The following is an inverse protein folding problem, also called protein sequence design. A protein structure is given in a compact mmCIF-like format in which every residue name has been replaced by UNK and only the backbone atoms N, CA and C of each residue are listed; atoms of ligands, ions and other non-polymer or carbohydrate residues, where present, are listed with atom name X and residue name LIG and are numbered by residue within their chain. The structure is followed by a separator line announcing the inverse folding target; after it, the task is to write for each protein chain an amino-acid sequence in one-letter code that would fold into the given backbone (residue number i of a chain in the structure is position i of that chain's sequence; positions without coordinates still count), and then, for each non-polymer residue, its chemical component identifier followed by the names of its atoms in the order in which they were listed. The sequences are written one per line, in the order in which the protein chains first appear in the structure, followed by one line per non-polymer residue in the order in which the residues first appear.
data_IF_821647362218
#
_entry.id   IF_821647362218
#
_cell.length_a   1.000
_cell.length_b   1.000
_cell.length_c   1.000
_cell.angle_alpha   90.00
_cell.angle_beta   90.00
_cell.angle_gamma   90.00
#
_symmetry.space_group_name_H-M   'P 1'
#
loop_
_entity.id
_entity.type
_entity.pdbx_description
1 polymer ?
#
# COMPACT_ATOMS: atom_id res chain seq x y z
N UNK A 1 27.16 60.24 -36.42
CA UNK A 1 26.05 59.44 -35.57
C UNK A 1 26.95 58.52 -34.95
N UNK A 2 27.04 58.55 -33.33
CA UNK A 2 27.53 57.83 -32.33
C UNK A 2 26.75 57.27 -31.65
N UNK A 3 26.01 55.71 -32.01
CA UNK A 3 25.13 54.84 -31.02
C UNK A 3 26.07 54.89 -30.01
N UNK A 4 25.51 55.17 -28.75
CA UNK A 4 26.10 54.30 -27.37
C UNK A 4 24.60 52.94 -26.89
N UNK A 5 25.73 52.25 -26.72
CA UNK A 5 24.81 50.85 -26.44
C UNK A 5 25.32 51.29 -24.99
N UNK A 6 23.52 51.68 -24.08
CA UNK A 6 23.25 51.40 -22.57
C UNK A 6 22.89 49.45 -22.30
N UNK A 7 23.73 49.38 -21.64
CA UNK A 7 23.41 47.77 -20.53
C UNK A 7 22.29 48.08 -19.91
N UNK A 8 21.74 47.20 -20.13
CA UNK A 8 20.09 47.40 -19.54
C UNK A 8 20.80 46.32 -18.17
N UNK A 9 20.96 46.52 -17.03
CA UNK A 9 21.26 45.83 -15.93
C UNK A 9 19.98 45.70 -15.58
N UNK A 10 18.96 44.11 -15.10
CA UNK A 10 18.15 43.55 -14.86
C UNK A 10 19.13 43.35 -13.55
N UNK A 11 18.47 43.83 -12.54
CA UNK A 11 18.50 43.82 -11.21
C UNK A 11 17.94 42.31 -11.03
N UNK A 12 18.19 41.19 -10.68
CA UNK A 12 17.46 40.07 -10.18
C UNK A 12 16.97 39.94 -8.50
N UNK A 13 16.14 40.78 -8.22
CA UNK A 13 16.00 40.39 -6.98
C UNK A 13 15.88 38.83 -6.63
N UNK A 14 16.73 38.38 -5.82
CA UNK A 14 16.54 37.43 -5.33
C UNK A 14 15.71 37.43 -4.49
N UNK A 15 14.99 36.89 -4.45
CA UNK A 15 13.91 36.89 -3.09
C UNK A 15 14.18 35.70 -2.58
N UNK A 16 14.92 35.91 -1.80
CA UNK A 16 14.86 34.45 -0.80
C UNK A 16 13.61 34.59 -0.27
N UNK A 17 12.66 33.04 -0.24
CA UNK A 17 11.89 33.11 0.50
C UNK A 17 12.24 33.03 2.12
N UNK A 18 11.84 34.42 2.67
CA UNK A 18 12.45 33.89 4.13
C UNK A 18 11.31 32.51 4.86
N UNK A 19 11.74 30.87 4.76
CA UNK A 19 11.06 29.74 5.04
C UNK A 19 10.38 30.64 6.60
N UNK A 20 9.04 30.45 6.93
CA UNK A 20 8.55 31.02 8.02
C UNK A 20 8.32 29.39 8.71
N UNK A 21 9.79 29.08 9.57
CA UNK A 21 9.83 28.37 10.48
C UNK A 21 8.53 28.08 11.21
N UNK A 22 7.91 26.79 11.16
CA UNK A 22 6.51 26.26 11.54
C UNK A 22 6.60 26.47 13.55
N UNK A 23 6.11 27.63 13.83
CA UNK A 23 6.18 27.60 15.17
C UNK A 23 5.69 26.01 16.05
N UNK A 24 6.16 26.12 17.25
CA UNK A 24 5.33 24.68 17.88
C UNK A 24 4.52 25.56 18.70
N UNK A 25 3.36 24.29 18.12
CA UNK A 25 2.20 24.67 18.96
C UNK A 25 1.64 25.05 20.47
N UNK A 26 2.75 24.46 20.80
CA UNK A 26 3.46 24.02 22.29
C UNK A 26 3.92 25.21 23.25
N UNK A 27 3.21 25.53 24.60
CA UNK A 27 4.14 26.55 24.89
C UNK A 27 5.57 26.32 25.68
N UNK A 28 6.55 27.21 26.13
CA UNK A 28 7.95 26.90 26.37
C UNK A 28 7.67 26.65 27.79
N UNK A 29 6.76 25.94 28.09
CA UNK A 29 6.76 26.09 29.52
C UNK A 29 7.09 24.11 29.85
N UNK A 30 7.15 23.25 28.79
CA UNK A 30 7.40 21.95 28.54
C UNK A 30 8.92 21.46 28.53
N UNK A 31 9.97 22.40 28.66
CA UNK A 31 11.08 22.21 28.42
C UNK A 31 11.87 21.49 29.59
N UNK A 32 10.88 21.22 30.82
CA UNK A 32 11.77 20.82 32.64
C UNK A 32 11.49 19.01 32.26
N UNK A 33 10.37 18.91 30.95
CA UNK A 33 10.30 17.68 31.24
C UNK A 33 10.94 16.59 30.41
N UNK A 34 11.32 15.72 31.49
CA UNK A 34 12.27 14.37 30.83
C UNK A 34 11.31 13.82 29.64
N UNK A 35 12.46 13.49 28.22
CA UNK A 35 11.30 12.90 27.01
C UNK A 35 10.26 13.87 26.14
N UNK A 36 11.05 15.26 26.54
CA UNK A 36 9.58 16.12 26.26
C UNK A 36 9.87 16.65 24.57
N UNK A 37 9.10 17.08 23.52
CA UNK A 37 8.90 17.16 22.39
C UNK A 37 9.92 18.12 22.42
N UNK A 38 11.19 18.15 21.62
CA UNK A 38 12.20 18.82 21.29
C UNK A 38 11.84 20.12 20.06
N UNK A 39 11.36 21.09 20.46
CA UNK A 39 10.85 22.82 19.81
C UNK A 39 11.85 22.53 18.31
N UNK A 40 13.07 22.05 18.35
CA UNK A 40 13.86 22.44 16.92
C UNK A 40 14.00 20.51 16.27
N UNK A 41 14.07 20.17 17.06
CA UNK A 41 13.48 18.39 16.56
C UNK A 41 11.59 18.43 15.17
N UNK A 42 11.17 19.31 16.32
CA UNK A 42 9.69 19.12 15.46
C UNK A 42 9.62 20.01 14.76
N UNK A 43 10.37 21.39 14.70
CA UNK A 43 10.48 22.39 13.31
C UNK A 43 10.95 21.39 12.48
N UNK A 44 12.40 21.01 12.72
CA UNK A 44 12.74 19.81 12.09
C UNK A 44 11.88 18.97 10.64
N UNK A 45 11.13 18.01 11.73
CA UNK A 45 10.59 17.04 11.30
C UNK A 45 8.93 17.13 10.76
N UNK A 46 8.52 18.47 11.09
CA UNK A 46 7.24 19.26 10.72
C UNK A 46 7.09 18.63 9.49
N UNK A 47 7.74 18.90 8.18
CA UNK A 47 7.49 18.53 6.97
C UNK A 47 7.28 17.31 6.53
N UNK A 48 7.94 16.63 7.39
CA UNK A 48 7.80 14.88 6.68
C UNK A 48 6.39 14.29 7.56
N UNK A 49 5.66 15.48 8.70
CA UNK A 49 4.99 14.57 9.34
C UNK A 49 3.94 15.04 8.56
N UNK A 50 3.62 16.00 8.69
CA UNK A 50 2.39 16.83 7.75
C UNK A 50 1.96 16.50 6.06
N UNK A 51 3.34 15.94 5.57
CA UNK A 51 3.55 15.50 4.00
C UNK A 51 3.09 14.01 4.24
N UNK A 52 3.23 13.39 5.22
CA UNK A 52 2.52 11.97 5.87
C UNK A 52 1.16 12.25 5.42
N UNK A 53 0.57 12.47 6.58
CA UNK A 53 -0.62 12.74 7.09
C UNK A 53 -1.44 13.03 5.62
N UNK A 54 -0.84 14.06 5.36
CA UNK A 54 -1.68 14.71 3.90
C UNK A 54 -1.42 13.89 2.79
N UNK A 55 -0.42 12.99 2.71
CA UNK A 55 -0.26 12.26 1.87
C UNK A 55 -1.30 10.59 1.93
N UNK A 56 -1.82 10.32 2.93
CA UNK A 56 -2.67 9.45 3.37
C UNK A 56 -3.16 8.64 2.55
N UNK A 57 -3.49 7.46 2.09
CA UNK A 57 -4.09 6.81 1.09
C UNK A 57 -4.13 7.52 -0.10
N UNK A 58 -3.12 8.09 -0.57
CA UNK A 58 -2.77 8.95 -1.90
C UNK A 58 -1.77 8.24 -2.78
N UNK A 59 -2.16 8.02 -3.40
CA UNK A 59 -0.85 7.12 -4.84
C UNK A 59 0.51 7.75 -4.96
N UNK A 60 0.17 8.67 -5.21
CA UNK A 60 1.55 9.42 -5.79
C UNK A 60 2.59 9.88 -4.64
N UNK A 61 1.87 10.26 -3.69
CA UNK A 61 2.73 10.91 -2.19
C UNK A 61 3.60 9.51 -1.30
N UNK A 62 2.66 8.68 -1.33
CA UNK A 62 3.10 7.10 -1.04
C UNK A 62 4.30 6.41 -2.24
N UNK A 63 4.81 6.41 -3.37
CA UNK A 63 5.10 6.48 -4.07
C UNK A 63 6.22 7.45 -3.98
N UNK A 64 6.10 8.31 -3.83
CA UNK A 64 7.83 9.11 -3.51
C UNK A 64 8.32 9.08 -2.37
N UNK A 65 7.22 8.41 -1.46
CA UNK A 65 7.66 8.55 0.45
C UNK A 65 7.65 6.66 0.10
N UNK A 66 8.25 6.06 -0.52
CA UNK A 66 8.06 4.31 -0.45
C UNK A 66 8.19 3.68 0.56
N UNK A 67 8.85 4.56 2.03
CA UNK A 67 9.27 3.52 2.60
C UNK A 67 8.18 3.30 4.10
N UNK A 68 7.35 4.76 3.76
CA UNK A 68 6.19 4.94 4.77
C UNK A 68 6.64 4.71 6.34
N UNK A 69 6.38 5.81 6.95
CA UNK A 69 6.74 5.68 8.57
C UNK A 69 5.03 5.89 9.62
N UNK A 70 4.08 5.76 9.42
CA UNK A 70 3.36 6.33 9.85
C UNK A 70 2.08 4.57 9.46
N UNK A 71 1.42 4.16 10.66
CA UNK A 71 -0.01 3.38 10.78
C UNK A 71 -0.87 4.00 11.51
N UNK A 72 -2.45 4.56 10.17
CA UNK A 72 -3.41 4.70 10.32
C UNK A 72 -4.03 3.63 10.83
N UNK A 73 -4.54 4.10 12.06
CA UNK A 73 -6.81 2.74 11.62
C UNK A 73 -7.21 3.61 10.83
N UNK A 74 -8.02 2.56 9.79
CA UNK A 74 -8.99 3.07 8.88
C UNK A 74 -10.43 2.27 8.87
N UNK A 75 -11.41 2.87 8.80
CA UNK A 75 -12.31 2.27 8.32
C UNK A 75 -12.87 2.21 6.68
N UNK A 76 -13.09 1.40 6.61
CA UNK A 76 -13.78 0.29 4.93
C UNK A 76 -14.86 0.80 4.89
N UNK A 77 -15.78 1.42 4.00
CA UNK A 77 -17.20 1.71 3.93
C UNK A 77 -17.70 0.20 3.99
N UNK A 78 -19.45 0.61 4.40
CA UNK A 78 -19.77 -0.59 3.94
C UNK A 78 -20.20 -0.39 2.19
N UNK A 79 -20.69 -1.69 1.86
CA UNK A 79 -20.83 -1.57 0.52
C UNK A 79 -19.49 -1.28 -0.40
N UNK A 80 -18.13 -1.55 -0.07
CA UNK A 80 -17.20 -1.41 -0.94
C UNK A 80 -17.16 -2.47 -1.37
N UNK A 81 -16.44 -2.16 -2.71
CA UNK A 81 -16.02 -3.53 -3.90
C UNK A 81 -14.96 -3.69 -3.46
N UNK A 82 -14.67 -5.37 -3.46
CA UNK A 82 -13.09 -5.60 -3.44
C UNK A 82 -13.14 -6.86 -4.75
N UNK A 83 -12.20 -6.96 -5.16
CA UNK A 83 -11.85 -7.79 -6.64
C UNK A 83 -10.64 -8.80 -5.85
N UNK A 84 -10.72 -9.82 -6.56
CA UNK A 84 -9.52 -11.46 -5.91
C UNK A 84 -9.60 -12.14 -7.40
N UNK A 85 -8.03 -12.64 -7.54
CA UNK A 85 -8.25 -12.75 -8.69
C UNK A 85 -7.37 -14.31 -8.08
N UNK A 86 -7.62 -15.42 -8.64
CA UNK A 86 -7.25 -17.06 -8.29
C UNK A 86 -7.27 -17.99 -9.09
N UNK A 87 -6.58 -18.95 -9.07
CA UNK A 87 -6.62 -20.46 -9.82
C UNK A 87 -8.19 -21.08 -9.86
N UNK A 88 -9.23 -20.64 -8.76
CA UNK A 88 -10.29 -21.55 -8.53
C UNK A 88 -11.45 -20.75 -8.62
N UNK A 89 -12.54 -21.72 -9.10
CA UNK A 89 -13.80 -20.82 -9.26
C UNK A 89 -14.79 -21.06 -7.52
N UNK A 90 -13.71 -20.72 -6.66
CA UNK A 90 -14.43 -20.68 -5.40
C UNK A 90 -14.40 -19.23 -4.80
N UNK A 91 -15.15 -19.31 -3.90
CA UNK A 91 -15.09 -18.09 -2.42
C UNK A 91 -14.08 -18.64 -1.69
N UNK A 92 -13.47 -17.54 -1.66
CA UNK A 92 -12.27 -17.25 -0.54
C UNK A 92 -12.92 -17.44 1.03
N UNK A 93 -12.05 -17.81 1.98
CA UNK A 93 -12.64 -18.26 2.78
C UNK A 93 -10.92 -18.22 4.13
N UNK A 94 -10.39 -17.92 3.50
CA UNK A 94 -9.12 -17.82 4.36
C UNK A 94 -8.61 -17.02 4.71
N UNK A 95 -7.35 -16.45 4.68
CA UNK A 95 -6.73 -14.64 4.48
C UNK A 95 -5.75 -14.77 3.16
N UNK A 96 -6.25 -14.24 2.89
CA UNK A 96 -6.11 -13.30 1.13
C UNK A 96 -5.92 -12.44 0.81
N UNK A 97 -5.55 -11.70 -0.28
CA UNK A 97 -5.56 -10.81 -0.73
C UNK A 97 -6.65 -10.01 -1.72
N UNK A 98 -6.89 -8.73 -1.27
CA UNK A 98 -8.09 -8.27 -2.03
C UNK A 98 -7.59 -7.22 -2.83
N UNK A 99 -8.41 -6.33 -4.08
CA UNK A 99 -7.60 -5.35 -4.33
C UNK A 99 -8.77 -4.22 -4.60
N UNK A 100 -8.84 -2.63 -4.60
CA UNK A 100 -9.51 -2.24 -4.71
C UNK A 100 -9.84 -1.90 -6.82
N UNK A 101 -9.09 -2.60 -7.51
CA UNK A 101 -10.20 -2.60 -9.05
C UNK A 101 -9.34 -3.73 -9.64
N UNK A 102 -9.87 -4.17 -10.74
CA UNK A 102 -9.68 -5.47 -11.60
C UNK A 102 -8.47 -5.77 -11.56
N UNK A 103 -7.97 -5.07 -12.76
CA UNK A 103 -6.11 -4.78 -12.67
C UNK A 103 -4.90 -4.69 -11.73
N UNK A 104 -5.36 -4.55 -10.88
CA UNK A 104 -4.88 -5.06 -9.77
C UNK A 104 -4.85 -6.28 -9.30
N UNK A 105 -6.12 -6.76 -9.16
CA UNK A 105 -6.54 -8.21 -8.63
C UNK A 105 -6.00 -9.83 -9.50
N UNK A 106 -6.45 -9.26 -10.90
CA UNK A 106 -5.44 -9.53 -11.79
C UNK A 106 -4.15 -10.54 -11.46
N UNK A 107 -3.60 -9.28 -10.94
CA UNK A 107 -1.66 -10.16 -10.46
C UNK A 107 -1.89 -11.11 -9.81
N UNK A 108 -3.18 -11.63 -8.74
CA UNK A 108 -2.99 -12.48 -7.72
C UNK A 108 -3.24 -13.67 -8.76
N UNK A 109 -3.85 -13.93 -10.13
CA UNK A 109 -3.76 -14.90 -10.76
C UNK A 109 -2.39 -15.58 -10.92
N UNK A 110 -1.55 -15.27 -11.09
CA UNK A 110 -0.11 -15.79 -11.02
C UNK A 110 0.91 -15.88 -9.75
N UNK A 111 0.31 -15.33 -8.92
CA UNK A 111 0.46 -15.51 -7.30
C UNK A 111 0.50 -16.77 -6.87
N UNK A 112 -1.09 -17.36 -7.10
CA UNK A 112 -1.31 -18.83 -6.30
C UNK A 112 -0.98 -19.66 -7.89
N UNK A 113 -0.19 -20.38 -7.37
CA UNK A 113 0.56 -21.47 -8.38
C UNK A 113 -0.61 -22.72 -8.43
N UNK A 114 -1.04 -23.26 -9.37
CA UNK A 114 -2.14 -24.38 -9.25
C UNK A 114 -1.08 -25.63 -8.44
N UNK A 115 -1.62 -26.14 -7.55
CA UNK A 115 -1.08 -27.02 -6.48
C UNK A 115 0.25 -28.10 -7.20
N UNK A 116 1.26 -27.71 -7.12
CA UNK A 116 1.92 -29.06 -7.16
C UNK A 116 2.69 -29.87 -6.10
N UNK A 117 2.60 -30.35 -5.90
CA UNK A 117 2.49 -31.61 -4.10
C UNK A 117 4.02 -31.50 -3.50
N UNK A 118 4.41 -30.61 -3.39
CA UNK A 118 5.54 -29.89 -3.15
C UNK A 118 5.24 -28.47 -2.20
N UNK A 119 5.61 -28.71 -1.25
CA UNK A 119 5.82 -27.66 0.06
C UNK A 119 6.92 -26.30 -0.63
N UNK A 120 6.76 -25.94 -1.51
CA UNK A 120 8.45 -24.85 -1.78
C UNK A 120 7.72 -23.65 -2.57
N UNK A 121 7.25 -22.72 -1.76
CA UNK A 121 6.99 -21.53 -2.41
C UNK A 121 7.82 -20.67 -3.09
N UNK A 122 8.75 -21.01 -4.54
CA UNK A 122 9.47 -20.71 -4.88
C UNK A 122 9.23 -20.11 -6.24
N UNK A 123 9.22 -18.52 -6.56
CA UNK A 123 9.08 -17.65 -7.65
C UNK A 123 10.62 -17.49 -8.03
N UNK A 124 10.34 -18.24 -9.90
CA UNK A 124 11.55 -18.17 -10.00
C UNK A 124 12.34 -19.29 -10.02
N UNK A 125 11.82 -20.21 -10.57
CA UNK A 125 12.41 -21.42 -10.80
C UNK A 125 11.64 -22.42 -11.51
N UNK A 126 11.69 -23.03 -12.97
CA UNK A 126 11.37 -24.27 -13.81
C UNK A 126 10.26 -25.17 -13.39
N UNK A 127 9.39 -24.04 -13.39
CA UNK A 127 7.88 -25.12 -13.48
C UNK A 127 8.00 -25.54 -15.15
N UNK A 128 7.24 -26.68 -15.35
CA UNK A 128 6.45 -26.89 -16.31
C UNK A 128 5.73 -25.84 -16.86
N UNK A 129 5.00 -25.44 -17.90
CA UNK A 129 4.51 -24.49 -18.54
C UNK A 129 3.17 -25.06 -18.16
N UNK A 130 2.20 -24.98 -17.10
CA UNK A 130 0.97 -24.94 -16.96
C UNK A 130 0.11 -23.62 -17.21
N UNK A 131 -0.84 -24.25 -18.35
CA UNK A 131 -1.97 -23.91 -18.75
C UNK A 131 -3.01 -23.50 -17.87
N UNK A 132 -3.37 -22.65 -17.06
CA UNK A 132 -4.70 -22.26 -16.47
C UNK A 132 -5.36 -21.10 -16.78
N UNK A 133 -6.78 -21.44 -16.10
CA UNK A 133 -7.78 -20.21 -16.18
C UNK A 133 -7.96 -19.51 -14.68
N UNK A 134 -7.77 -18.00 -14.93
CA UNK A 134 -7.90 -17.48 -13.75
C UNK A 134 -9.29 -17.18 -13.54
N UNK A 135 -9.46 -16.83 -12.00
CA UNK A 135 -11.27 -16.51 -11.90
C UNK A 135 -11.04 -15.14 -10.95
N UNK A 136 -12.12 -14.36 -11.76
CA UNK A 136 -11.83 -13.12 -11.16
C UNK A 136 -13.18 -13.16 -10.21
N UNK A 137 -13.29 -12.89 -8.98
CA UNK A 137 -13.74 -13.05 -7.61
C UNK A 137 -14.05 -11.61 -7.40
N UNK A 138 -15.70 -10.84 -7.15
CA UNK A 138 -15.75 -9.72 -7.29
C UNK A 138 -16.71 -9.69 -5.75
N UNK A 139 -16.04 -9.60 -4.84
CA UNK A 139 -16.87 -8.64 -3.36
C UNK A 139 -17.19 -7.60 -3.33
N UNK A 140 -18.34 -7.83 -1.79
CA UNK A 140 -18.52 -6.55 -1.43
C UNK A 140 -18.78 -6.81 0.17
N UNK A 141 -18.28 -5.80 1.42
CA UNK A 141 -18.10 -5.40 2.53
C UNK A 141 -20.06 -5.02 2.45
N UNK A 142 -20.13 -6.27 3.91
CA UNK A 142 -21.71 -6.17 4.18
C UNK A 142 -22.26 -5.17 5.02
N UNK A 143 -20.77 -4.30 5.82
CA UNK A 143 -20.77 -3.92 7.05
C UNK A 143 -19.54 -2.78 6.80
N UNK A 144 -19.32 -1.80 7.67
CA UNK A 144 -18.04 -1.17 7.65
C UNK A 144 -17.01 -1.70 8.28
N UNK A 145 -15.73 -2.07 7.89
CA UNK A 145 -14.76 -2.67 8.44
C UNK A 145 -13.56 -1.56 9.54
N UNK A 146 -14.12 -1.68 10.55
CA UNK A 146 -13.19 -0.67 11.31
C UNK A 146 -12.10 -0.94 12.18
N UNK A 147 -11.70 -2.30 12.04
CA UNK A 147 -10.58 -2.27 12.91
C UNK A 147 -9.27 -2.87 11.13
N UNK A 148 -9.44 -2.13 10.69
CA UNK A 148 -8.31 -1.71 9.64
C UNK A 148 -7.49 -1.10 10.05
N UNK A 149 -6.11 -1.61 9.95
CA UNK A 149 -4.33 -0.47 10.37
C UNK A 149 -4.09 -0.35 8.87
N UNK A 150 -3.78 1.09 8.33
CA UNK A 150 -2.75 1.59 6.93
C UNK A 150 -1.59 1.31 7.20
N UNK A 151 -0.67 0.80 6.30
CA UNK A 151 0.60 1.38 6.96
C UNK A 151 0.69 2.08 5.89
N UNK A 152 1.93 3.62 5.65
CA UNK A 152 1.74 4.17 4.34
C UNK A 152 3.09 3.70 3.38
N UNK A 153 3.49 4.75 2.66
CA UNK A 153 4.38 4.34 1.55
C UNK A 153 4.12 2.86 0.93
N UNK A 154 4.91 2.41 0.40
CA UNK A 154 4.82 1.68 -0.63
C UNK A 154 5.17 0.13 0.29
N UNK A 155 4.22 -0.04 1.18
CA UNK A 155 4.33 -1.15 2.44
C UNK A 155 3.73 -2.38 1.85
N UNK A 156 3.57 -2.83 0.32
CA UNK A 156 3.07 -3.79 -0.12
C UNK A 156 4.66 -4.59 -1.18
N UNK A 157 5.50 -3.62 -1.06
CA UNK A 157 6.68 -3.60 -2.32
C UNK A 157 7.40 -4.64 -1.87
N UNK A 158 7.77 -5.83 -2.07
CA UNK A 158 8.58 -6.73 -1.79
C UNK A 158 10.13 -6.45 -1.55
N UNK A 159 10.55 -5.26 -1.31
CA UNK A 159 12.20 -4.54 -1.81
C UNK A 159 12.98 -4.95 -0.87
N UNK A 160 13.99 -4.71 -0.39
CA UNK A 160 15.40 -4.49 0.32
C UNK A 160 15.40 -3.19 1.08
N UNK A 161 14.91 -2.26 0.27
CA UNK A 161 15.35 -0.61 0.55
C UNK A 161 14.38 0.09 1.30
N UNK A 162 13.64 -0.96 2.55
CA UNK A 162 12.48 -0.65 3.73
C UNK A 162 11.43 -0.33 3.78
N UNK A 163 10.32 -0.93 2.39
CA UNK A 163 9.21 -0.73 2.25
C UNK A 163 8.47 -1.52 3.39
N UNK A 164 9.43 -2.79 4.10
CA UNK A 164 8.43 -3.60 4.78
C UNK A 164 8.82 -3.09 5.98
N UNK A 165 9.98 -2.15 6.57
CA UNK A 165 10.06 -2.05 7.54
C UNK A 165 9.29 -2.33 8.64
N UNK A 166 7.95 -1.31 8.36
CA UNK A 166 6.70 -0.84 9.53
C UNK A 166 6.37 -2.00 10.12
N UNK A 167 6.18 -3.14 9.33
CA UNK A 167 5.42 -4.28 9.62
C UNK A 167 6.62 -4.98 10.10
N UNK A 168 7.35 -5.60 9.91
CA UNK A 168 8.62 -6.72 9.77
C UNK A 168 9.41 -5.85 11.06
N UNK A 169 9.89 -4.30 11.38
CA UNK A 169 10.97 -4.09 12.35
C UNK A 169 9.99 -3.36 13.51
N UNK A 170 8.72 -2.60 13.20
CA UNK A 170 8.10 -1.90 14.39
C UNK A 170 7.39 -2.98 14.99
N UNK A 171 6.09 -3.24 13.70
CA UNK A 171 5.28 -4.03 14.30
C UNK A 171 5.21 -5.04 15.13
N UNK A 172 6.67 -5.68 14.15
CA UNK A 172 6.56 -7.56 14.57
C UNK A 172 7.85 -7.97 15.61
N UNK A 173 9.17 -6.71 15.38
CA UNK A 173 9.74 -7.25 16.45
C UNK A 173 10.31 -8.01 17.25
N UNK A 174 9.17 -7.72 18.40
CA UNK A 174 9.50 -8.00 19.80
C UNK A 174 8.24 -9.60 19.37
N UNK A 175 7.70 -10.31 18.35
CA UNK A 175 7.37 -11.39 18.43
C UNK A 175 8.10 -12.36 18.25
N UNK A 176 9.39 -12.49 17.99
CA UNK A 176 10.54 -13.02 17.49
C UNK A 176 10.60 -13.63 16.30
N UNK A 177 9.53 -12.60 15.47
CA UNK A 177 9.80 -12.81 13.64
C UNK A 177 10.82 -12.40 13.19
N UNK A 178 11.53 -13.73 12.61
CA UNK A 178 12.54 -13.48 11.84
C UNK A 178 12.42 -12.74 10.26
N UNK A 179 12.70 -11.53 10.00
CA UNK A 179 12.34 -10.80 9.21
C UNK A 179 12.79 -11.79 7.80
N UNK A 180 11.78 -11.84 6.67
CA UNK A 180 11.96 -12.75 5.17
C UNK A 180 12.40 -11.56 4.18
N UNK A 181 12.47 -11.30 3.08
CA UNK A 181 13.03 -10.76 2.10
C UNK A 181 11.68 -11.41 1.26
N UNK A 182 11.10 -10.35 0.34
CA UNK A 182 10.24 -11.30 -0.63
C UNK A 182 8.89 -11.00 -0.09
N UNK A 183 8.07 -12.46 -0.53
CA UNK A 183 6.42 -12.47 -1.09
C UNK A 183 6.03 -13.43 0.01
N UNK A 184 6.36 -13.30 1.36
CA UNK A 184 6.10 -13.88 2.45
C UNK A 184 4.78 -12.91 3.22
N UNK A 185 4.10 -12.78 3.00
CA UNK A 185 2.62 -11.59 3.11
C UNK A 185 1.75 -12.51 3.86
N UNK A 186 1.49 -13.59 3.47
CA UNK A 186 0.30 -14.50 4.21
C UNK A 186 1.19 -14.66 5.94
N UNK A 187 2.36 -15.19 5.95
CA UNK A 187 3.11 -15.27 6.72
C UNK A 187 3.18 -14.09 8.00
N UNK A 188 3.42 -12.89 7.52
CA UNK A 188 3.22 -11.49 7.82
C UNK A 188 2.18 -11.21 8.41
N UNK A 189 0.64 -11.80 7.63
CA UNK A 189 -0.41 -11.02 8.41
C UNK A 189 -0.68 -12.22 9.65
N UNK A 190 -0.36 -13.05 9.30
CA UNK A 190 -0.73 -14.13 10.62
C UNK A 190 -0.26 -13.81 11.43
N UNK A 191 0.77 -13.59 11.81
CA UNK A 191 1.65 -12.83 13.07
C UNK A 191 1.14 -11.89 13.06
N UNK A 192 0.46 -10.63 12.30
CA UNK A 192 0.29 -9.36 12.94
C UNK A 192 -1.61 -9.69 13.36
N UNK A 193 -2.28 -10.36 12.71
CA UNK A 193 -3.83 -11.00 13.60
C UNK A 193 -3.63 -11.70 14.68
N UNK A 194 -2.66 -12.39 14.76
CA UNK A 194 -2.34 -12.91 15.72
C UNK A 194 -1.56 -11.89 17.00
N UNK A 195 -1.14 -11.26 17.14
CA UNK A 195 -1.03 -10.24 18.18
C UNK A 195 -2.20 -9.51 18.24
N UNK A 196 -3.19 -8.94 16.77
CA UNK A 196 -4.32 -7.65 16.98
C UNK A 196 -5.34 -9.00 16.52
N UNK A 197 -6.07 -9.95 17.49
CA UNK A 197 -7.17 -10.57 17.52
C UNK A 197 -8.50 -9.95 17.19
N UNK A 198 -8.75 -8.77 16.51
CA UNK A 198 -9.78 -7.74 16.76
C UNK A 198 -9.30 -7.24 15.07
N UNK A 199 -8.48 -7.50 14.35
CA UNK A 199 -7.84 -6.75 13.43
C UNK A 199 -8.59 -7.96 12.14
N UNK A 200 -9.81 -6.74 11.39
CA UNK A 200 -10.02 -7.50 10.18
C UNK A 200 -9.28 -7.58 8.91
N UNK A 201 -8.34 -6.56 8.75
CA UNK A 201 -6.85 -6.62 7.91
C UNK A 201 -6.05 -5.48 7.82
N UNK A 202 -5.37 -5.50 6.89
CA UNK A 202 -3.87 -4.50 6.68
C UNK A 202 -4.28 -3.93 5.25
N UNK A 203 -4.37 -3.01 5.33
CA UNK A 203 -4.47 -2.08 3.95
C UNK A 203 -3.20 -1.14 3.70
N UNK A 204 -2.48 -1.57 2.26
CA UNK A 204 -1.39 -1.13 2.50
C UNK A 204 -1.18 -0.59 0.83
N UNK A 205 0.26 -0.43 0.02
CA UNK A 205 0.33 -0.17 -1.73
C UNK A 205 1.31 -0.64 -1.78
N UNK A 206 1.70 -1.39 -3.34
CA UNK A 206 2.36 -1.83 -3.92
C UNK A 206 2.35 -0.69 -5.35
N UNK A 207 1.74 -1.34 -6.67
CA UNK A 207 1.87 -0.29 -7.63
C UNK A 207 0.11 0.56 -7.18
N UNK A 208 -0.76 -0.27 -6.64
CA UNK A 208 -2.26 0.06 -6.18
C UNK A 208 -2.06 -0.56 -4.84
N UNK A 209 -3.58 -0.13 -4.55
CA UNK A 209 -3.61 -0.47 -3.25
C UNK A 209 -4.15 -1.54 -2.88
N UNK A 210 -3.87 -2.38 -1.83
CA UNK A 210 -4.56 -3.87 -1.67
C UNK A 210 -4.96 -4.20 -0.02
N UNK A 211 -5.91 -4.86 0.29
CA UNK A 211 -6.15 -4.90 1.43
C UNK A 211 -5.96 -6.89 1.68
N UNK A 212 -5.39 -7.05 2.61
CA UNK A 212 -5.07 -8.46 3.27
C UNK A 212 -6.27 -8.50 4.32
N UNK A 213 -6.98 -9.31 4.57
CA UNK A 213 -7.52 -9.98 5.31
C UNK A 213 -7.56 -10.99 6.23
N UNK A 214 -7.46 -10.92 7.43
CA UNK A 214 -7.02 -11.92 8.60
C UNK A 214 -8.48 -12.97 8.47
N UNK A 215 -9.24 -12.76 7.63
CA UNK A 215 -10.38 -13.47 7.78
C UNK A 215 -11.04 -12.97 6.79
N UNK A 216 -11.29 -13.75 5.30
CA UNK A 216 -12.44 -13.50 4.44
C UNK A 216 -13.74 -14.18 4.56
N UNK A 217 -14.03 -15.29 5.32
CA UNK A 217 -15.57 -16.08 5.61
C UNK A 217 -16.31 -14.72 6.36
N UNK A 218 -15.62 -13.93 6.62
CA UNK A 218 -16.28 -12.69 7.59
C UNK A 218 -16.48 -11.29 6.79
N UNK A 219 -17.82 -10.85 6.67
CA UNK A 219 -17.64 -9.40 6.75
C UNK A 219 -18.04 -9.29 5.17
N UNK A 220 -17.88 -10.07 4.39
CA UNK A 220 -18.26 -9.99 3.04
C UNK A 220 -18.94 -11.08 2.25
N UNK A 221 -19.63 -10.56 1.11
CA UNK A 221 -20.53 -11.28 0.53
C UNK A 221 -19.78 -11.21 -1.22
N UNK A 222 -19.83 -12.66 -1.75
CA UNK A 222 -19.99 -13.10 -2.65
C UNK A 222 -20.56 -12.36 -3.74
N UNK A 223 -20.24 -11.42 -4.89
CA UNK A 223 -21.49 -10.75 -5.74
C UNK A 223 -21.28 -11.71 -6.95
N UNK A 224 -20.04 -12.39 -7.82
CA UNK A 224 -19.84 -13.10 -9.35
C UNK A 224 -18.08 -13.69 -9.22
N UNK A 225 -18.51 -14.59 -9.29
CA UNK A 225 -17.06 -15.47 -10.16
C UNK A 225 -17.09 -15.43 -11.68
N UNK A 226 -16.17 -15.26 -12.20
CA UNK A 226 -16.24 -14.87 -13.78
C UNK A 226 -14.58 -15.76 -13.96
N UNK A 227 -14.47 -16.51 -15.13
CA UNK A 227 -13.01 -16.91 -15.24
C UNK A 227 -12.88 -15.90 -16.31
N UNK A 228 -11.42 -15.71 -16.41
CA UNK A 228 -10.67 -14.61 -17.05
C UNK A 228 -10.47 -15.24 -18.41
N UNK A 229 -10.95 -14.25 -19.70
CA UNK A 229 -10.91 -15.00 -20.80
C UNK A 229 -9.53 -15.44 -21.47
N UNK A 230 -8.75 -14.90 -20.98
CA UNK A 230 -7.27 -15.61 -21.59
C UNK A 230 -6.82 -16.53 -20.57
N UNK A 231 -6.75 -17.33 -20.89
CA UNK A 231 -5.29 -18.98 -20.71
C UNK A 231 -3.88 -18.03 -19.94
N UNK A 232 -3.72 -18.56 -18.58
CA UNK A 232 -2.92 -17.62 -18.32
C UNK A 232 -1.28 -19.53 -18.71
N UNK A 233 -0.10 -18.44 -18.96
CA UNK A 233 0.86 -19.45 -19.07
C UNK A 233 2.24 -18.97 -17.77
N UNK A 234 2.65 -19.69 -17.22
CA UNK A 234 3.35 -19.88 -15.98
C UNK A 234 5.02 -19.37 -17.13
N UNK A 235 5.85 -18.91 -16.43
CA UNK A 235 7.23 -18.27 -17.65
C UNK A 235 6.95 -17.29 -18.76
N UNK A 236 6.16 -16.72 -18.89
CA UNK A 236 6.03 -15.95 -20.58
C UNK A 236 6.79 -14.45 -19.64
N UNK A 237 7.29 -13.29 -20.62
CA UNK A 237 7.73 -12.23 -19.75
C UNK A 237 6.47 -11.51 -19.62
N UNK A 238 6.58 -10.61 -18.39
CA UNK A 238 5.45 -9.85 -18.36
C UNK A 238 4.68 -9.18 -19.41
N UNK A 239 3.26 -9.23 -20.07
CA UNK A 239 3.09 -8.71 -20.48
C UNK A 239 3.30 -6.70 -20.78
N UNK A 240 3.41 -6.32 -21.68
CA UNK A 240 4.15 -4.87 -21.31
C UNK A 240 2.36 -4.52 -20.93
N UNK A 241 1.48 -4.75 -22.24
CA UNK A 241 0.18 -4.46 -22.12
C UNK A 241 -0.75 -4.86 -20.54
N UNK A 242 -0.61 -5.39 -20.25
CA UNK A 242 -0.97 -5.93 -18.79
C UNK A 242 -0.18 -4.90 -17.85
N UNK A 243 0.93 -4.56 -17.48
CA UNK A 243 1.74 -3.82 -16.90
C UNK A 243 0.97 -2.48 -16.80
N UNK A 244 0.80 -1.53 -18.21
CA UNK A 244 0.27 -0.69 -18.56
C UNK A 244 -1.14 -0.68 -18.26
N UNK A 245 -1.86 -1.60 -18.11
CA UNK A 245 -3.46 -1.55 -17.53
C UNK A 245 -3.61 -1.70 -16.31
N UNK A 246 -2.92 -2.21 -16.03
CA UNK A 246 -2.91 -2.36 -14.23
C UNK A 246 -2.23 -0.46 -13.82
N UNK A 247 -0.99 0.04 -14.58
CA UNK A 247 -0.61 1.19 -14.20
C UNK A 247 -1.74 2.05 -14.60
N UNK A 248 -2.60 2.09 -15.27
CA UNK A 248 -4.08 3.15 -15.78
C UNK A 248 -4.94 2.44 -14.62
N UNK A 249 -5.39 1.74 -14.38
CA UNK A 249 -6.40 0.78 -13.38
C UNK A 249 -6.02 1.81 -11.77
N UNK A 250 -5.11 1.99 -11.30
CA UNK A 250 -4.50 2.57 -10.32
C UNK A 250 -4.37 3.92 -10.94
N UNK A 251 -4.09 4.28 -11.66
CA UNK A 251 -3.47 5.84 -11.65
C UNK A 251 -4.69 7.13 -11.16
N UNK A 252 -5.71 5.67 -12.16
CA UNK A 252 -7.39 6.23 -12.00
C UNK A 252 -7.77 7.07 -10.54
N UNK A 253 -6.97 6.45 -9.28
CA UNK A 253 -7.44 7.01 -8.53
C UNK A 253 -6.19 7.90 -8.04
N UNK A 254 -5.83 8.61 -8.63
CA UNK A 254 -4.67 9.66 -8.41
C UNK A 254 -4.97 10.95 -6.55
N UNK A 255 -5.99 10.92 -6.74
CA UNK A 255 -6.45 11.66 -5.20
C UNK A 255 -6.79 10.98 -4.30
N UNK A 256 -6.39 9.47 -4.14
CA UNK A 256 -6.23 8.62 -3.16
C UNK A 256 -7.61 7.40 -3.50
N UNK A 257 -7.27 6.42 -2.46
CA UNK A 257 -8.80 5.69 -2.06
C UNK A 257 -9.59 6.18 -1.14
N UNK A 258 -9.48 6.72 -0.55
CA UNK A 258 -9.94 7.53 0.37
C UNK A 258 -10.94 7.95 0.12
N UNK A 259 -11.23 8.55 -1.28
CA UNK A 259 -12.88 9.10 -1.47
C UNK A 259 -14.14 8.36 -1.24
N UNK A 260 -14.88 8.55 -0.05
CA UNK A 260 -15.82 7.59 0.03
C UNK A 260 -15.47 6.13 0.04
N UNK A 261 -14.53 5.54 0.36
CA UNK A 261 -14.53 4.21 0.29
C UNK A 261 -13.78 3.98 1.61
N UNK A 262 -12.62 4.56 1.95
CA UNK A 262 -11.73 4.32 3.24
C UNK A 262 -11.88 6.00 3.72
N UNK A 263 -12.29 5.48 5.44
CA UNK A 263 -11.45 7.17 6.10
C UNK A 263 -10.73 6.85 7.00
N UNK A 264 -9.60 7.51 6.90
CA UNK A 264 -8.50 7.81 7.98
C UNK A 264 -8.66 8.68 9.52
N UNK A 265 -8.94 7.60 10.40
CA UNK A 265 -9.02 8.03 11.64
C UNK A 265 -8.03 9.09 12.75
#
# INVERSE_FOLDING_TARGET
MKFSILPLFYLLRQSEAFEKTQAPLISSSIQDVDNAPSISHAAINAPHIFSSISGAMRQWDNSLKHNGMSIYPVTIAANTLFYHGGTTNNSIDKIEWLAFEVEHAEVFFTLDPPITNNKSMYYLGHVEEQNYTGYLSTYRTTHPLKNVIYFDGMSAGKSSIGTLDLQDRVLLQDTGFNRRPGFEDFLRIQEICKIMPQLDGILRMELGFELIMCDTSKNLELLSITGHPQHFYQNKTENVFWRSEYMRGVSKRYSGVGVGKVSVD
#
